data_IF_179228373614
#
_entry.id   IF_179228373614
#
_cell.length_a   1.000
_cell.length_b   1.000
_cell.length_c   1.000
_cell.angle_alpha   90.00
_cell.angle_beta   90.00
_cell.angle_gamma   90.00
#
_symmetry.space_group_name_H-M   'P 1'
#
loop_
_entity.id
_entity.type
_entity.pdbx_description
1 polymer ?
#
# COMPACT_ATOMS: atom_id res chain seq x y z
N UNK A 1 6.21 32.41 5.92
CA UNK A 1 5.87 31.25 6.09
C UNK A 1 6.95 30.95 5.70
N UNK A 2 7.08 29.93 6.49
CA UNK A 2 8.09 28.94 6.97
C UNK A 2 7.90 27.92 6.34
N UNK A 3 8.44 27.27 5.03
CA UNK A 3 8.41 25.94 4.18
C UNK A 3 9.21 24.74 4.84
N UNK A 4 10.18 25.23 5.63
CA UNK A 4 11.03 23.89 6.11
C UNK A 4 10.36 22.81 6.81
N UNK A 5 10.78 21.84 7.80
CA UNK A 5 10.14 20.55 8.14
C UNK A 5 10.39 20.86 9.56
N UNK A 6 9.13 20.59 10.43
CA UNK A 6 10.09 20.63 12.11
C UNK A 6 10.68 19.97 12.49
N UNK A 7 10.87 20.09 13.73
CA UNK A 7 11.78 19.68 14.62
C UNK A 7 11.31 18.03 14.91
N UNK A 8 10.48 17.82 14.54
CA UNK A 8 9.72 16.00 15.02
C UNK A 8 10.09 15.33 13.34
N UNK A 9 9.91 16.36 12.24
CA UNK A 9 9.50 15.68 10.68
C UNK A 9 11.04 15.14 10.57
N UNK A 10 11.88 16.47 10.78
CA UNK A 10 13.63 16.32 10.87
C UNK A 10 14.11 15.24 11.54
N UNK A 11 13.86 14.77 13.26
CA UNK A 11 14.18 14.02 14.06
C UNK A 11 13.33 12.61 13.08
N UNK A 12 12.16 12.48 12.88
CA UNK A 12 11.37 11.20 12.27
C UNK A 12 12.57 11.32 10.79
N UNK A 13 13.40 11.88 9.93
CA UNK A 13 14.14 12.02 8.91
C UNK A 13 15.41 11.43 9.06
N UNK A 14 16.07 11.69 10.39
CA UNK A 14 16.95 11.30 10.46
C UNK A 14 16.75 9.64 10.86
N UNK A 15 16.16 9.36 11.82
CA UNK A 15 15.64 7.84 12.20
C UNK A 15 15.50 6.99 10.94
N UNK A 16 14.74 7.33 10.55
CA UNK A 16 14.17 6.65 9.22
C UNK A 16 15.57 6.59 8.48
N UNK A 17 16.61 7.86 8.30
CA UNK A 17 17.67 7.38 7.37
C UNK A 17 18.76 6.38 7.77
N UNK A 18 18.97 6.61 9.50
CA UNK A 18 19.65 5.92 10.43
C UNK A 18 19.15 4.22 9.88
N UNK A 19 18.05 4.14 10.54
CA UNK A 19 17.33 2.38 10.12
C UNK A 19 17.51 2.31 9.07
N UNK A 20 16.74 2.71 8.00
CA UNK A 20 17.11 2.38 6.56
C UNK A 20 18.78 2.22 5.97
N UNK A 21 19.85 3.06 6.19
CA UNK A 21 21.44 2.21 6.19
C UNK A 21 21.74 1.50 6.68
N UNK A 22 21.11 1.11 7.63
CA UNK A 22 21.93 0.01 8.79
C UNK A 22 20.76 -1.54 8.43
N UNK A 23 19.55 -1.39 7.74
CA UNK A 23 19.04 -2.60 8.07
C UNK A 23 19.03 -2.90 6.21
N UNK A 24 18.45 -1.58 5.58
CA UNK A 24 18.58 -1.90 3.95
C UNK A 24 19.36 -1.07 3.10
N UNK A 25 20.91 -1.98 3.15
CA UNK A 25 21.72 -1.19 2.28
C UNK A 25 21.90 -1.86 1.01
N UNK A 26 22.08 -1.26 -0.10
CA UNK A 26 21.61 -1.43 -1.26
C UNK A 26 22.26 -2.86 -1.97
N UNK A 27 23.39 -3.05 -0.91
CA UNK A 27 23.60 -4.59 -1.54
C UNK A 27 22.61 -5.86 -1.50
N UNK A 28 22.05 -5.30 -0.16
CA UNK A 28 20.68 -6.10 0.50
C UNK A 28 19.49 -5.72 -0.84
N UNK A 29 18.81 -4.56 -1.01
CA UNK A 29 18.02 -4.12 -1.61
C UNK A 29 18.11 -5.19 -3.26
N UNK A 30 19.42 -5.39 -3.67
CA UNK A 30 19.53 -6.02 -4.82
C UNK A 30 19.05 -7.41 -4.59
N UNK A 31 20.01 -7.74 -3.54
CA UNK A 31 19.79 -9.79 -3.44
C UNK A 31 18.45 -9.68 -3.23
N UNK A 32 17.32 -8.93 -2.41
CA UNK A 32 16.09 -9.24 -2.22
C UNK A 32 15.19 -8.89 -3.74
N UNK A 33 16.00 -8.31 -4.44
CA UNK A 33 15.08 -7.90 -5.87
C UNK A 33 15.31 -9.12 -6.95
N UNK A 34 17.05 -9.10 -7.12
CA UNK A 34 16.80 -10.25 -7.37
C UNK A 34 16.13 -11.44 -7.37
N UNK A 35 16.08 -11.72 -5.88
CA UNK A 35 15.55 -13.08 -5.47
C UNK A 35 13.86 -13.24 -5.59
N UNK A 36 13.40 -12.05 -5.56
CA UNK A 36 11.81 -11.10 -5.52
C UNK A 36 11.30 -11.70 -4.61
N UNK A 37 11.88 -11.39 -3.68
CA UNK A 37 11.24 -11.77 -1.72
C UNK A 37 11.11 -10.63 -1.20
N UNK A 38 10.01 -10.72 -0.49
CA UNK A 38 9.91 -9.91 0.18
C UNK A 38 10.01 -10.03 1.73
N UNK A 39 10.90 -8.81 2.21
CA UNK A 39 11.55 -8.60 3.41
C UNK A 39 10.60 -8.79 4.57
N UNK A 40 10.07 -9.59 4.89
CA UNK A 40 8.88 -9.93 6.10
C UNK A 40 9.48 -9.14 7.46
N UNK A 41 11.02 -9.66 8.07
CA UNK A 41 11.42 -9.31 9.27
C UNK A 41 11.64 -7.57 9.35
N UNK A 42 12.13 -7.45 8.21
CA UNK A 42 12.20 -5.40 7.89
C UNK A 42 10.77 -4.86 7.58
N UNK A 43 9.58 -5.73 7.40
CA UNK A 43 8.64 -5.16 7.81
C UNK A 43 8.39 -5.19 9.28
N UNK A 44 8.14 -6.35 10.28
CA UNK A 44 8.32 -6.02 11.36
C UNK A 44 9.01 -5.08 12.01
N UNK A 45 10.10 -4.91 11.77
CA UNK A 45 10.36 -3.57 12.20
C UNK A 45 9.70 -2.33 12.01
N UNK A 46 9.64 -2.28 10.49
CA UNK A 46 8.67 -0.82 9.97
C UNK A 46 7.33 -0.88 10.93
N UNK A 47 6.70 -2.31 11.35
CA UNK A 47 5.61 -1.52 12.31
C UNK A 47 6.12 -1.63 13.29
N UNK A 48 6.70 -1.86 14.50
CA UNK A 48 7.33 -1.52 15.63
C UNK A 48 7.97 -0.02 15.67
N UNK A 49 8.19 0.14 14.75
CA UNK A 49 8.66 1.78 14.77
C UNK A 49 7.21 2.85 14.31
N UNK A 50 6.14 2.07 14.10
CA UNK A 50 4.67 2.60 14.14
C UNK A 50 4.50 3.66 12.75
N UNK A 51 5.77 2.94 11.90
CA UNK A 51 5.74 3.57 10.36
C UNK A 51 4.43 2.98 9.59
N UNK A 52 3.79 1.84 9.29
CA UNK A 52 2.93 2.04 9.02
C UNK A 52 1.46 2.21 9.98
N UNK A 53 1.30 2.67 11.00
CA UNK A 53 0.52 3.15 11.44
C UNK A 53 0.35 4.64 11.48
N UNK A 54 1.32 5.41 10.74
CA UNK A 54 1.67 7.02 10.95
C UNK A 54 0.99 7.63 10.27
N UNK A 55 -0.28 7.54 9.06
CA UNK A 55 -1.34 7.97 8.88
C UNK A 55 -2.46 7.81 9.33
N UNK A 56 -2.71 6.72 9.96
CA UNK A 56 -4.05 6.55 10.70
C UNK A 56 -4.72 6.79 11.95
N UNK A 57 -5.66 7.25 12.05
CA UNK A 57 -6.03 7.86 12.85
C UNK A 57 -6.02 7.27 14.39
N UNK A 58 -5.29 7.89 16.07
CA UNK A 58 -5.37 7.62 17.05
C UNK A 58 -6.39 6.63 17.52
N UNK A 59 -7.78 7.00 17.12
CA UNK A 59 -8.89 5.84 17.70
C UNK A 59 -9.15 4.34 16.80
N UNK A 60 -7.89 4.48 15.68
CA UNK A 60 -7.50 3.05 15.08
C UNK A 60 -6.25 2.45 15.40
N UNK A 61 -5.95 2.59 16.41
CA UNK A 61 -4.30 2.40 16.65
C UNK A 61 -3.32 3.32 15.97
N UNK A 62 -3.73 4.18 15.18
CA UNK A 62 -3.10 4.84 14.33
C UNK A 62 -2.13 6.20 15.34
N UNK A 63 -1.38 6.56 15.02
CA UNK A 63 -0.16 7.89 14.99
C UNK A 63 -0.84 9.58 15.01
N UNK A 64 -2.14 9.20 13.71
CA UNK A 64 -2.64 10.63 13.72
C UNK A 64 -2.01 11.54 12.58
N UNK A 65 -0.87 11.08 12.28
CA UNK A 65 0.13 12.13 11.35
C UNK A 65 -0.53 12.32 10.36
N UNK A 66 0.37 13.48 9.82
CA UNK A 66 -0.26 14.00 8.20
C UNK A 66 0.43 13.44 6.75
N UNK A 67 -0.04 13.89 5.85
CA UNK A 67 0.73 13.26 4.75
C UNK A 67 2.11 14.01 4.33
N UNK A 68 2.41 15.32 4.92
CA UNK A 68 3.85 15.30 4.97
C UNK A 68 4.82 15.04 5.97
N UNK A 69 4.66 13.90 6.91
CA UNK A 69 5.24 13.04 7.63
C UNK A 69 5.59 11.70 7.16
N UNK A 70 4.26 11.29 6.26
CA UNK A 70 4.58 9.92 5.26
C UNK A 70 5.47 10.62 3.99
N UNK A 71 5.63 11.92 3.43
CA UNK A 71 6.59 12.37 2.43
C UNK A 71 8.04 12.19 3.33
N UNK A 72 8.33 12.59 3.94
CA UNK A 72 9.55 12.22 4.66
C UNK A 72 10.07 10.99 5.00
N UNK A 73 9.01 10.02 5.10
CA UNK A 73 9.48 8.20 5.07
C UNK A 73 9.87 8.25 3.59
N UNK A 74 8.76 8.48 2.67
CA UNK A 74 8.74 8.31 1.30
C UNK A 74 10.10 8.99 0.64
N UNK A 75 10.58 9.78 1.42
CA UNK A 75 11.91 10.18 0.36
C UNK A 75 13.20 9.68 0.75
N UNK A 76 13.06 9.07 2.40
CA UNK A 76 14.20 8.13 2.26
C UNK A 76 14.47 7.46 2.38
N UNK A 77 13.13 6.31 2.08
CA UNK A 77 12.56 5.10 1.35
C UNK A 77 12.76 5.09 0.14
N UNK A 78 12.52 6.02 -0.69
CA UNK A 78 13.22 6.26 -2.43
C UNK A 78 14.82 6.45 -2.54
N UNK A 79 14.72 7.33 -1.30
CA UNK A 79 16.61 6.97 -1.40
C UNK A 79 17.80 6.05 -1.53
N UNK A 80 16.81 5.00 -0.74
CA UNK A 80 17.42 3.60 -0.44
C UNK A 80 17.29 2.68 -1.24
N UNK A 81 16.24 3.11 -2.53
CA UNK A 81 15.40 2.21 -3.17
C UNK A 81 14.48 0.69 -2.20
N UNK A 82 14.41 1.17 -1.18
CA UNK A 82 13.34 0.03 -0.46
C UNK A 82 12.30 -0.26 -0.94
N UNK A 83 12.67 -1.73 -1.37
CA UNK A 83 11.34 -2.42 -1.63
C UNK A 83 10.60 -2.39 -0.46
N UNK A 84 9.16 -2.71 -0.95
CA UNK A 84 7.80 -2.91 -0.02
C UNK A 84 6.86 -2.64 -0.28
N UNK A 85 5.64 -2.71 0.48
CA UNK A 85 4.41 -1.53 0.32
C UNK A 85 4.20 -0.61 1.32
N UNK A 86 4.82 -0.38 2.29
CA UNK A 86 4.89 0.93 3.06
C UNK A 86 3.99 1.98 2.38
N UNK A 87 4.37 2.38 1.44
CA UNK A 87 3.29 3.58 0.77
C UNK A 87 2.07 3.38 0.16
N UNK A 88 1.94 2.36 -0.30
CA UNK A 88 0.88 1.83 -0.99
C UNK A 88 0.21 1.20 0.16
N UNK A 89 0.55 0.45 1.15
CA UNK A 89 -0.45 0.37 1.86
C UNK A 89 -0.75 2.01 3.36
N UNK A 90 -0.04 2.57 3.34
CA UNK A 90 0.03 3.94 3.87
C UNK A 90 -1.17 4.90 3.09
N UNK A 91 -1.53 4.73 1.46
CA UNK A 91 -2.36 5.25 0.97
C UNK A 91 -3.49 4.36 0.92
N UNK A 92 -3.70 3.40 1.16
CA UNK A 92 -4.66 2.53 1.17
C UNK A 92 -5.57 2.61 2.26
N UNK A 93 -4.61 2.85 3.61
CA UNK A 93 -5.52 3.24 4.92
C UNK A 93 -5.94 4.31 4.95
N UNK A 94 -4.80 5.30 4.53
CA UNK A 94 -5.80 6.88 4.25
C UNK A 94 -7.00 6.99 3.49
N UNK A 95 -7.35 6.19 2.62
CA UNK A 95 -8.57 5.98 1.59
C UNK A 95 -9.39 5.31 2.56
N UNK A 96 -9.28 4.38 3.06
CA UNK A 96 -10.34 3.69 4.13
C UNK A 96 -10.37 4.80 5.48
N UNK A 97 -9.68 5.53 5.78
CA UNK A 97 -10.02 5.94 7.20
C UNK A 97 -10.54 7.09 6.89
N UNK A 98 -10.76 7.77 5.22
CA UNK A 98 -11.78 9.15 5.03
C UNK A 98 -12.81 8.67 4.33
N UNK A 99 -12.85 7.44 3.44
CA UNK A 99 -14.15 7.00 2.94
C UNK A 99 -14.77 5.42 3.19
N UNK A 100 -14.29 4.59 4.14
CA UNK A 100 -14.74 3.34 4.13
C UNK A 100 -15.48 3.60 5.63
N UNK A 101 -16.02 2.59 5.34
CA UNK A 101 -17.47 2.29 6.33
C UNK A 101 -16.57 2.11 8.06
N UNK A 102 -17.79 2.46 8.51
CA UNK A 102 -17.29 2.49 10.16
C UNK A 102 -17.19 0.63 10.24
N UNK A 103 -17.46 -0.06 9.74
CA UNK A 103 -16.83 -1.38 9.79
C UNK A 103 -15.54 -1.72 9.10
N UNK A 104 -16.07 -1.31 8.14
CA UNK A 104 -14.44 -1.40 7.37
C UNK A 104 -12.55 -0.91 7.62
N UNK A 105 -13.45 0.26 8.70
CA UNK A 105 -12.19 1.37 9.53
C UNK A 105 -11.95 0.53 10.59
N UNK A 106 -13.02 -0.45 10.99
CA UNK A 106 -12.81 -0.89 12.58
C UNK A 106 -12.22 -2.33 12.40
N UNK A 107 -11.91 -2.82 10.73
CA UNK A 107 -11.34 -4.24 10.42
C UNK A 107 -9.65 -4.10 9.87
N UNK A 108 -9.97 -3.07 9.25
CA UNK A 108 -9.10 -3.00 8.35
C UNK A 108 -7.65 -1.87 8.99
N UNK A 109 -8.15 -1.02 9.70
CA UNK A 109 -7.26 -0.07 9.92
C UNK A 109 -6.48 -0.53 11.48
N UNK A 110 -6.85 -1.15 12.21
CA UNK A 110 -6.16 -1.74 13.45
C UNK A 110 -4.79 -2.89 12.74
N UNK A 111 -5.52 -3.31 11.95
CA UNK A 111 -4.44 -4.72 11.29
C UNK A 111 -3.37 -3.77 10.45
N UNK A 112 -3.70 -3.08 9.98
CA UNK A 112 -2.96 -2.57 9.09
C UNK A 112 -1.90 -1.98 9.92
N UNK A 113 -2.44 -0.78 10.96
CA UNK A 113 -1.46 -0.18 11.88
C UNK A 113 -0.73 -1.07 12.53
N UNK A 114 -0.94 -2.21 13.00
CA UNK A 114 0.24 -3.49 13.71
C UNK A 114 0.70 -3.77 12.70
N UNK A 115 0.93 -3.58 10.93
CA UNK A 115 1.94 -4.30 10.28
C UNK A 115 1.19 -5.66 9.98
N UNK A 116 0.10 -6.37 10.35
CA UNK A 116 -0.60 -7.86 10.11
C UNK A 116 -1.29 -7.18 8.64
N UNK A 117 -1.65 -6.39 8.37
CA UNK A 117 -2.27 -6.44 6.69
C UNK A 117 -1.53 -5.68 5.78
N UNK A 118 -0.94 -5.51 5.00
CA UNK A 118 -0.36 -5.31 3.51
C UNK A 118 -1.55 -4.71 2.83
N UNK A 119 -1.28 -3.66 2.21
CA UNK A 119 -2.12 -3.07 1.27
C UNK A 119 -1.77 -2.73 0.31
N UNK A 120 -2.63 -2.68 -1.30
CA UNK A 120 -2.03 -2.40 -2.43
C UNK A 120 -3.23 -1.82 -2.92
N UNK A 121 -3.54 -1.09 -4.33
CA UNK A 121 -4.10 -0.79 -5.12
C UNK A 121 -4.05 -0.98 -6.68
N UNK A 122 -5.21 -1.79 -7.16
CA UNK A 122 -5.13 -2.74 -8.55
C UNK A 122 -6.48 -1.38 -9.20
N UNK A 123 -5.63 -0.63 -9.91
CA UNK A 123 -6.23 0.03 -10.92
C UNK A 123 -5.98 0.34 -12.35
N UNK A 124 -4.80 0.23 -12.59
CA UNK A 124 -4.67 -0.05 -14.37
C UNK A 124 -5.24 -1.03 -14.81
N UNK A 125 -5.93 -1.28 -16.00
CA UNK A 125 -6.78 -1.92 -16.83
C UNK A 125 -5.54 -2.68 -18.22
N UNK A 126 -5.64 -3.59 -18.78
CA UNK A 126 -5.43 -3.81 -19.84
C UNK A 126 -5.28 -2.87 -21.31
N UNK A 127 -6.57 -2.59 -21.30
CA UNK A 127 -6.98 -1.56 -22.15
C UNK A 127 -6.11 -0.43 -22.40
N UNK A 128 -5.48 -0.06 -21.19
CA UNK A 128 -5.39 1.39 -20.69
C UNK A 128 -6.67 2.45 -19.89
N UNK A 129 -5.73 3.68 -19.84
CA UNK A 129 -6.74 4.99 -19.41
C UNK A 129 -5.83 5.03 -18.04
N UNK A 130 -6.57 6.24 -17.28
CA UNK A 130 -5.37 6.68 -16.12
C UNK A 130 -6.71 7.05 -15.65
N UNK A 131 -7.70 7.66 -15.76
CA UNK A 131 -9.14 8.17 -15.38
C UNK A 131 -10.03 7.04 -14.49
N UNK A 132 -10.86 7.65 -13.90
CA UNK A 132 -12.18 7.03 -13.12
C UNK A 132 -13.18 6.48 -14.52
N UNK A 133 -13.58 7.54 -15.54
CA UNK A 133 -14.02 6.59 -16.21
C UNK A 133 -13.27 5.82 -17.33
N UNK A 134 -12.41 5.35 -17.47
CA UNK A 134 -11.23 4.39 -18.09
C UNK A 134 -11.66 3.21 -17.13
N UNK A 135 -12.34 3.03 -16.10
CA UNK A 135 -12.65 1.62 -15.10
C UNK A 135 -13.65 0.98 -15.83
N UNK A 136 -13.05 -0.41 -16.45
CA UNK A 136 -13.91 -1.10 -17.13
C UNK A 136 -14.09 -2.51 -16.43
N UNK A 137 -13.16 -2.88 -15.13
CA UNK A 137 -13.89 -3.72 -14.60
C UNK A 137 -14.91 -3.71 -13.75
N UNK A 138 -15.60 -4.85 -14.08
CA UNK A 138 -17.53 -5.11 -13.63
C UNK A 138 -17.77 -5.23 -12.42
N UNK A 139 -18.68 -4.60 -11.19
CA UNK A 139 -18.81 -5.31 -10.27
C UNK A 139 -20.11 -5.16 -10.25
N UNK A 140 -20.30 -6.55 -9.98
CA UNK A 140 -22.26 -6.58 -9.81
C UNK A 140 -22.92 -6.95 -8.67
N UNK A 141 -23.40 -6.43 -8.34
CA UNK A 141 -24.26 -6.40 -7.07
C UNK A 141 -24.55 -8.09 -6.94
N UNK A 142 -24.05 -9.12 -5.81
CA UNK A 142 -24.78 -10.44 -5.38
C UNK A 142 -25.03 -10.63 -4.23
N UNK A 143 -26.00 -10.35 -4.10
CA UNK A 143 -26.87 -10.47 -2.65
C UNK A 143 -26.43 -9.37 -1.31
N UNK A 144 -26.20 -9.54 -0.72
CA UNK A 144 -25.45 -8.26 0.61
C UNK A 144 -24.02 -7.97 -0.28
N UNK A 145 -23.47 -8.24 -1.08
CA UNK A 145 -21.98 -8.33 -1.65
C UNK A 145 -21.94 -8.12 -2.90
N UNK A 146 -20.62 -8.08 -3.44
CA UNK A 146 -20.37 -8.00 -4.75
C UNK A 146 -19.14 -8.71 -5.96
N UNK A 147 -19.89 -8.96 -7.05
CA UNK A 147 -19.11 -9.79 -7.90
C UNK A 147 -17.72 -8.90 -8.59
N UNK A 148 -16.51 -8.90 -8.30
CA UNK A 148 -15.91 -8.33 -9.70
C UNK A 148 -15.24 -9.58 -10.26
N UNK A 149 -15.64 -9.14 -11.57
CA UNK A 149 -14.95 -9.56 -13.08
C UNK A 149 -14.43 -8.67 -13.92
N UNK A 150 -12.58 -9.14 -14.58
CA UNK A 150 -11.79 -8.44 -14.80
C UNK A 150 -10.50 -8.50 -14.04
N UNK A 151 -9.37 -8.30 -15.27
CA UNK A 151 -8.13 -7.88 -15.10
C UNK A 151 -7.52 -6.58 -14.52
N UNK A 152 -6.56 -6.24 -13.42
CA UNK A 152 -6.17 -5.11 -13.14
C UNK A 152 -4.58 -5.61 -13.60
N UNK A 153 -4.10 -4.67 -13.92
CA UNK A 153 -2.45 -4.89 -14.56
C UNK A 153 -1.43 -3.82 -13.78
N UNK A 154 -0.05 -4.15 -13.89
CA UNK A 154 0.76 -3.08 -13.02
C UNK A 154 0.61 -3.10 -11.55
N UNK A 155 -0.36 -4.07 -10.90
CA UNK A 155 -0.28 -3.65 -9.59
C UNK A 155 0.96 -4.23 -8.84
N UNK A 156 1.50 -3.19 -8.22
CA UNK A 156 2.78 -2.77 -7.57
C UNK A 156 2.51 -4.23 -6.18
N UNK A 157 3.67 -4.52 -5.95
CA UNK A 157 3.95 -5.63 -4.62
C UNK A 157 3.12 -6.61 -4.53
N UNK A 158 2.18 -6.32 -5.49
CA UNK A 158 0.51 -7.73 -5.77
C UNK A 158 0.81 -9.07 -4.87
N UNK A 159 1.92 -9.19 -5.22
CA UNK A 159 2.41 -10.88 -4.67
C UNK A 159 2.70 -11.13 -3.07
N UNK A 160 2.55 -9.77 -2.05
CA UNK A 160 2.29 -9.85 -1.10
C UNK A 160 1.71 -9.01 -0.27
N UNK A 161 0.41 -8.70 -1.01
CA UNK A 161 -0.28 -8.02 -0.35
C UNK A 161 -1.61 -8.66 -0.06
N UNK A 162 -1.40 -8.23 1.47
CA UNK A 162 -3.34 -9.27 2.32
C UNK A 162 -4.50 -8.64 1.40
N UNK A 163 -4.19 -7.41 1.43
CA UNK A 163 -5.64 -6.51 1.19
C UNK A 163 -5.46 -5.68 -0.75
N UNK A 164 -6.64 -5.68 -1.41
CA UNK A 164 -6.52 -5.08 -2.91
C UNK A 164 -7.30 -3.66 -2.48
N UNK A 165 -7.02 -2.63 -2.81
CA UNK A 165 -8.11 -1.24 -3.11
C UNK A 165 -7.98 -1.43 -4.59
N UNK A 166 -9.09 -2.33 -5.21
CA UNK A 166 -9.48 -2.37 -6.28
C UNK A 166 -10.83 -1.31 -7.05
N UNK A 167 -10.13 -0.38 -8.16
CA UNK A 167 -11.35 0.17 -8.79
C UNK A 167 -12.02 -0.63 -9.84
N UNK A 168 -13.34 -0.63 -9.74
CA UNK A 168 -14.42 -1.35 -10.44
C UNK A 168 -15.49 -0.50 -10.68
N UNK A 169 -15.98 -0.91 -11.85
CA UNK A 169 -17.62 -0.25 -12.56
C UNK A 169 -18.62 -0.69 -12.06
N UNK A 170 -19.37 -0.13 -11.50
CA UNK A 170 -20.61 -0.45 -10.95
C UNK A 170 -21.89 0.24 -11.84
N UNK A 171 -23.20 -0.08 -11.96
CA UNK A 171 -24.31 0.06 -12.47
C UNK A 171 -24.16 2.26 -12.48
N UNK A 172 -23.87 2.62 -11.36
CA UNK A 172 -23.74 3.38 -10.20
C UNK A 172 -22.45 4.62 -11.05
N UNK A 173 -21.76 3.82 -11.45
CA UNK A 173 -20.53 4.61 -11.83
C UNK A 173 -19.30 4.11 -11.35
N UNK A 174 -17.83 4.49 -11.33
CA UNK A 174 -16.66 3.76 -11.06
C UNK A 174 -16.97 3.56 -9.14
N UNK A 175 -16.64 2.48 -7.93
CA UNK A 175 -16.31 2.91 -7.24
C UNK A 175 -15.13 1.74 -6.64
N UNK A 176 -14.63 2.05 -5.54
CA UNK A 176 -13.49 1.32 -4.95
C UNK A 176 -14.30 -0.11 -3.85
N UNK A 177 -13.13 -0.70 -3.90
CA UNK A 177 -13.43 -2.22 -3.09
C UNK A 177 -12.42 -2.88 -2.56
N UNK A 178 -13.05 -3.06 -1.24
CA UNK A 178 -11.82 -3.81 -0.41
C UNK A 178 -11.59 -5.45 -0.82
N UNK A 179 -10.71 -5.84 -1.52
CA UNK A 179 -10.39 -7.40 -1.97
C UNK A 179 -9.44 -8.05 -0.97
N UNK A 180 -9.88 -8.25 0.51
CA UNK A 180 -8.86 -9.83 0.71
C UNK A 180 -8.05 -10.48 0.00
N UNK A 181 -7.00 -10.99 -0.17
CA UNK A 181 -5.95 -12.38 -1.16
C UNK A 181 -6.58 -13.45 -0.83
N UNK A 182 -6.93 -13.45 0.30
CA UNK A 182 -7.62 -14.93 0.56
C UNK A 182 -8.77 -15.09 -0.37
N UNK A 183 -9.45 -14.46 -0.87
CA UNK A 183 -10.63 -14.30 -2.00
C UNK A 183 -10.38 -15.45 -3.05
N UNK A 184 -11.91 -16.21 -2.81
CA UNK A 184 -11.85 -17.18 -3.69
C UNK A 184 -12.37 -16.82 -5.18
N UNK A 185 -11.46 -17.02 -6.40
CA UNK A 185 -11.06 -16.52 -7.47
C UNK A 185 -9.97 -15.22 -8.05
N UNK A 186 -9.76 -14.90 -6.67
CA UNK A 186 -8.93 -14.09 -7.05
C UNK A 186 -7.12 -15.40 -7.71
N UNK A 187 -6.94 -14.26 -8.23
CA UNK A 187 -5.08 -15.31 -8.73
C UNK A 187 -4.31 -13.96 -8.96
N UNK A 188 -3.23 -13.91 -8.22
CA UNK A 188 -1.91 -13.14 -9.05
C UNK A 188 -0.50 -13.57 -9.27
N UNK A 189 -0.47 -12.90 -10.75
CA UNK A 189 0.29 -13.61 -11.51
C UNK A 189 1.42 -12.56 -11.59
N UNK A 190 2.68 -12.64 -11.70
CA UNK A 190 3.73 -11.67 -11.37
C UNK A 190 4.56 -11.48 -12.44
N UNK A 191 4.55 -10.30 -12.65
CA UNK A 191 5.86 -9.99 -14.08
C UNK A 191 7.03 -9.51 -14.26
N UNK A 192 8.00 -10.42 -14.72
CA UNK A 192 9.50 -9.92 -14.71
C UNK A 192 9.40 -8.44 -15.46
N UNK A 193 10.08 -7.70 -14.51
CA UNK A 193 10.36 -6.42 -14.99
C UNK A 193 11.95 -6.29 -14.73
N UNK A 194 12.43 -5.25 -15.25
CA UNK A 194 13.95 -4.68 -15.03
C UNK A 194 14.05 -4.19 -13.96
N UNK A 195 12.95 -3.48 -13.08
CA UNK A 195 13.36 -2.98 -11.43
C UNK A 195 12.83 -4.13 -10.22
N UNK A 196 14.34 -3.54 -9.57
CA UNK A 196 14.23 -4.65 -8.59
C UNK A 196 13.65 -4.12 -7.31
N UNK A 197 13.19 -2.79 -7.04
CA UNK A 197 13.06 -1.95 -6.12
C UNK A 197 11.34 -2.46 -5.76
N UNK A 198 10.53 -2.61 -6.77
CA UNK A 198 9.52 -3.07 -7.10
C UNK A 198 8.89 -3.86 -7.61
N UNK A 199 7.85 -4.80 -7.61
CA UNK A 199 7.42 -6.55 -8.09
C UNK A 199 6.30 -6.22 -8.80
N UNK A 200 5.91 -5.99 -9.74
CA UNK A 200 4.47 -5.90 -10.20
C UNK A 200 4.21 -7.74 -10.85
N UNK A 201 2.73 -7.37 -11.03
CA UNK A 201 1.42 -8.44 -11.04
C UNK A 201 0.61 -7.69 -11.68
N UNK A 202 -0.38 -8.80 -12.51
CA UNK A 202 -1.95 -8.99 -12.93
C UNK A 202 -2.68 -9.76 -12.03
#
# INVERSE_FOLDING_TARGET
MDFGFSEEQEMLRETCRQFLSERSPMLRVREMGEAGRFDQALWGEIAELGWTALVIPEEHDGLGLGLVDLLVLAEEHGRTCQPGLLLSTSGVAKVIAEFGSDAQRAEWLPAIAGGECRATWAHYEPEGGWGPDDVALQAKREGDGWALSGNKRLVGDAVDADLFLVSARTDEGPALFLVPSSIAGLSVTPHHGLELSRTLAE
#
